data_IF_379914917022
#
_entry.id   IF_379914917022
#
_cell.length_a   1.000
_cell.length_b   1.000
_cell.length_c   1.000
_cell.angle_alpha   90.00
_cell.angle_beta   90.00
_cell.angle_gamma   90.00
#
_symmetry.space_group_name_H-M   'P 1'
#
loop_
_entity.id
_entity.type
_entity.pdbx_description
1 polymer ?
#
# COMPACT_ATOMS: atom_id res chain seq x y z
N UNK A 1 -33.11 -1.46 -20.90
CA UNK A 1 -31.70 0.01 -20.81
C UNK A 1 -30.71 -0.49 -19.57
N UNK A 2 -29.93 -0.91 -20.14
CA UNK A 2 -28.49 -1.14 -19.31
C UNK A 2 -27.46 0.09 -19.02
N UNK A 3 -27.50 0.86 -17.92
CA UNK A 3 -26.71 1.96 -17.75
C UNK A 3 -25.41 1.20 -17.84
N UNK A 4 -24.63 1.92 -18.50
CA UNK A 4 -22.54 1.26 -18.71
C UNK A 4 -21.98 1.78 -17.23
N UNK A 5 -20.99 0.91 -16.95
CA UNK A 5 -20.06 0.93 -15.31
C UNK A 5 -19.86 2.00 -15.44
N UNK A 6 -19.42 3.13 -16.40
CA UNK A 6 -19.38 4.67 -16.61
C UNK A 6 -20.09 5.38 -15.74
N UNK A 7 -21.51 4.97 -15.92
CA UNK A 7 -22.74 5.84 -15.72
C UNK A 7 -22.76 5.34 -13.95
N UNK A 8 -22.87 4.24 -13.55
CA UNK A 8 -22.71 3.88 -12.17
C UNK A 8 -21.75 4.83 -11.40
N UNK A 9 -20.95 5.13 -11.73
CA UNK A 9 -19.57 6.25 -11.00
C UNK A 9 -20.07 7.07 -11.07
N UNK A 10 -20.91 7.95 -11.84
CA UNK A 10 -21.31 9.41 -11.82
C UNK A 10 -22.29 9.64 -10.84
N UNK A 11 -22.57 8.46 -10.20
CA UNK A 11 -24.22 8.67 -9.17
C UNK A 11 -23.43 8.79 -7.74
N UNK A 12 -22.53 8.44 -7.25
CA UNK A 12 -22.18 7.98 -6.48
C UNK A 12 -22.23 9.52 -5.23
N UNK A 13 -22.78 9.37 -4.47
CA UNK A 13 -22.73 10.84 -3.52
C UNK A 13 -20.89 10.41 -3.36
N UNK A 14 -21.00 11.74 -3.16
CA UNK A 14 -19.15 11.48 -3.09
C UNK A 14 -18.69 11.97 -1.51
N UNK A 15 -20.17 12.29 -0.57
CA UNK A 15 -19.92 12.85 0.70
C UNK A 15 -19.42 10.78 1.48
N UNK A 16 -19.88 9.80 1.44
CA UNK A 16 -19.52 8.71 1.76
C UNK A 16 -18.85 7.75 0.50
N UNK A 17 -17.30 7.30 0.87
CA UNK A 17 -17.54 5.93 0.22
C UNK A 17 -17.99 5.01 0.04
N UNK A 18 -19.18 4.86 -0.58
CA UNK A 18 -19.59 3.67 -1.01
C UNK A 18 -19.05 2.56 -1.83
N UNK A 19 -17.94 2.03 -1.36
CA UNK A 19 -16.90 0.81 -2.13
C UNK A 19 -17.10 0.07 -1.48
N UNK A 20 -17.60 -1.33 -1.14
CA UNK A 20 -16.79 -2.50 -0.87
C UNK A 20 -15.37 -2.95 -0.61
N UNK A 21 -14.53 -2.36 -1.27
CA UNK A 21 -13.25 -2.23 -0.90
C UNK A 21 -12.81 -0.73 -0.58
N UNK A 22 -13.50 0.19 0.04
CA UNK A 22 -13.35 1.16 1.26
C UNK A 22 -13.83 0.30 2.58
N UNK A 23 -14.41 -0.60 2.88
CA UNK A 23 -15.09 -1.48 3.87
C UNK A 23 -14.42 -2.33 4.28
N UNK A 24 -13.42 -2.59 3.25
CA UNK A 24 -12.48 -3.89 3.71
C UNK A 24 -11.13 -2.95 4.19
N UNK A 25 -11.13 -2.15 3.34
CA UNK A 25 -9.75 -0.98 3.51
C UNK A 25 -9.54 -0.75 5.41
N UNK A 26 -10.70 -0.56 5.71
CA UNK A 26 -11.08 0.09 6.93
C UNK A 26 -11.44 -1.01 7.77
N UNK A 27 -11.46 -2.41 7.62
CA UNK A 27 -11.84 -3.18 8.26
C UNK A 27 -10.80 -3.19 9.49
N UNK A 28 -11.27 -3.45 11.00
CA UNK A 28 -10.42 -3.75 11.56
C UNK A 28 -9.56 -5.11 11.75
N UNK A 29 -9.90 -6.26 10.97
CA UNK A 29 -8.78 -7.35 10.44
C UNK A 29 -7.81 -6.69 9.35
N UNK A 30 -8.12 -5.92 8.15
CA UNK A 30 -7.42 -5.74 7.21
C UNK A 30 -5.96 -4.83 7.92
N UNK A 31 -6.28 -3.94 8.64
CA UNK A 31 -5.49 -3.15 9.19
C UNK A 31 -4.85 -3.61 10.39
N UNK A 32 -5.21 -4.69 11.00
CA UNK A 32 -4.42 -5.36 12.25
C UNK A 32 -3.14 -6.18 11.45
N UNK A 33 -3.53 -6.51 10.46
CA UNK A 33 -2.53 -7.67 9.61
C UNK A 33 -1.81 -6.63 8.65
N UNK A 34 -2.17 -5.39 8.20
CA UNK A 34 -1.33 -4.22 7.79
C UNK A 34 -0.26 -3.95 9.05
N UNK A 35 -1.09 -4.25 9.95
CA UNK A 35 -0.26 -3.20 11.49
C UNK A 35 1.22 -4.37 11.59
N UNK A 36 0.58 -5.89 11.45
CA UNK A 36 2.07 -7.06 11.52
C UNK A 36 2.56 -7.03 10.71
N UNK A 37 2.48 -6.91 9.21
CA UNK A 37 2.69 -6.77 7.90
C UNK A 37 4.21 -5.53 8.16
N UNK A 38 3.37 -4.74 8.67
CA UNK A 38 5.06 -3.14 8.61
C UNK A 38 5.48 -3.57 9.41
N UNK A 39 5.68 -4.35 10.66
CA UNK A 39 5.95 -4.85 12.35
C UNK A 39 6.99 -5.74 11.25
N UNK A 40 6.76 -6.38 10.92
CA UNK A 40 6.92 -7.58 10.36
C UNK A 40 8.32 -7.43 8.68
N UNK A 41 8.00 -6.23 8.19
CA UNK A 41 8.93 -5.45 7.32
C UNK A 41 10.51 -4.67 8.10
N UNK A 42 10.03 -3.84 8.86
CA UNK A 42 10.90 -3.43 9.86
C UNK A 42 10.71 -1.52 9.29
N UNK A 43 11.94 -1.15 9.27
CA UNK A 43 12.28 0.01 8.28
C UNK A 43 12.62 1.22 9.52
N UNK A 44 13.09 1.82 9.06
CA UNK A 44 13.49 3.27 9.64
C UNK A 44 12.06 4.22 9.91
N UNK A 45 12.35 5.13 10.97
CA UNK A 45 11.23 5.83 11.21
C UNK A 45 11.22 6.85 10.21
N UNK A 46 10.08 7.70 9.44
CA UNK A 46 9.75 8.58 8.57
C UNK A 46 9.95 10.21 9.24
N UNK A 47 9.67 11.15 8.84
CA UNK A 47 9.80 12.48 9.05
C UNK A 47 9.26 12.72 10.62
N UNK A 48 8.41 12.02 11.27
CA UNK A 48 7.96 11.88 12.71
C UNK A 48 8.55 11.31 13.69
N UNK A 49 9.75 10.48 13.00
CA UNK A 49 10.32 10.10 13.87
C UNK A 49 10.12 8.34 14.45
N UNK A 50 8.90 8.09 14.31
CA UNK A 50 7.84 7.00 15.13
C UNK A 50 8.28 5.95 14.32
N UNK A 51 8.98 4.63 15.24
CA UNK A 51 9.45 3.32 15.17
C UNK A 51 8.30 2.59 14.87
N UNK A 52 8.45 1.55 14.01
CA UNK A 52 7.34 0.72 14.21
C UNK A 52 6.68 -0.27 15.22
N UNK A 53 7.84 -0.47 15.90
CA UNK A 53 7.31 -1.29 17.13
C UNK A 53 5.98 -0.29 18.60
N UNK A 54 6.24 1.00 17.99
CA UNK A 54 5.23 2.36 18.54
C UNK A 54 3.62 1.46 17.57
N UNK A 55 3.61 1.40 16.66
CA UNK A 55 2.65 0.94 16.06
C UNK A 55 1.36 0.65 16.63
N UNK A 56 1.15 -0.88 17.84
CA UNK A 56 0.21 -1.34 18.15
C UNK A 56 -0.59 -0.18 18.89
N UNK A 57 0.19 0.45 19.71
CA UNK A 57 -0.28 1.44 21.10
C UNK A 57 -0.86 2.58 20.51
N UNK A 58 0.11 2.82 19.02
CA UNK A 58 -0.59 4.05 18.21
C UNK A 58 -1.75 3.86 17.58
N UNK A 59 -1.96 2.80 17.13
CA UNK A 59 -3.57 2.30 15.94
C UNK A 59 -4.72 2.09 17.24
N UNK A 60 -4.01 1.38 18.97
CA UNK A 60 -4.96 1.26 20.00
C UNK A 60 -5.69 2.26 20.08
N UNK A 61 -4.95 3.49 20.22
CA UNK A 61 -5.70 4.83 21.06
C UNK A 61 -5.99 6.05 19.57
N UNK A 62 -5.50 5.51 18.21
CA UNK A 62 -5.59 6.85 17.12
C UNK A 62 -6.51 6.22 16.47
N UNK A 63 -6.72 5.17 16.16
CA UNK A 63 -7.30 4.18 14.99
C UNK A 63 -9.07 4.96 14.57
N UNK A 64 -9.77 4.82 15.40
CA UNK A 64 -11.31 5.78 15.27
C UNK A 64 -11.03 6.99 14.74
N UNK A 65 -10.39 7.84 14.84
CA UNK A 65 -9.83 8.98 14.47
C UNK A 65 -9.53 8.83 12.93
N UNK A 66 -8.15 8.09 13.02
CA UNK A 66 -8.03 7.43 11.00
C UNK A 66 -9.07 7.66 10.62
N UNK A 67 -9.56 6.29 10.91
CA UNK A 67 -11.09 5.83 9.98
C UNK A 67 -11.72 6.82 9.91
N UNK A 68 -12.28 8.00 10.52
CA UNK A 68 -13.56 8.66 10.39
C UNK A 68 -12.58 9.53 9.43
N UNK A 69 -11.22 9.81 9.55
CA UNK A 69 -10.88 10.74 8.45
C UNK A 69 -10.55 10.27 6.97
N UNK A 70 -10.45 9.21 6.82
CA UNK A 70 -10.07 7.84 5.99
C UNK A 70 -11.54 8.09 5.08
N UNK A 71 -12.71 7.71 5.80
CA UNK A 71 -13.90 7.67 5.68
C UNK A 71 -14.45 9.12 4.40
N UNK A 72 -14.47 10.02 5.83
CA UNK A 72 -14.64 11.30 5.25
C UNK A 72 -13.43 12.27 3.94
N UNK A 73 -12.61 11.44 3.48
CA UNK A 73 -11.68 12.00 2.66
C UNK A 73 -10.98 13.27 3.24
N UNK A 74 -11.00 13.07 4.64
CA UNK A 74 -9.72 14.52 4.66
C UNK A 74 -8.67 13.58 5.46
N UNK A 75 -8.59 12.23 5.84
CA UNK A 75 -7.02 11.93 5.78
C UNK A 75 -6.11 12.26 5.12
N UNK A 76 -5.05 13.06 5.60
CA UNK A 76 -3.84 13.71 4.76
C UNK A 76 -2.27 13.06 5.06
N UNK A 77 -1.73 11.99 3.90
CA UNK A 77 -0.45 11.79 4.64
C UNK A 77 0.59 12.49 4.70
N UNK A 78 1.38 12.37 5.61
CA UNK A 78 2.88 13.05 5.92
C UNK A 78 3.77 12.99 4.71
N UNK A 79 4.50 14.11 4.67
CA UNK A 79 5.61 14.13 3.77
C UNK A 79 6.43 12.60 3.97
N UNK A 80 7.38 12.42 2.93
CA UNK A 80 7.90 11.25 3.19
C UNK A 80 9.54 11.96 3.35
N UNK A 81 10.43 11.07 4.40
CA UNK A 81 11.54 11.76 4.76
C UNK A 81 12.49 11.19 3.52
N UNK A 82 12.93 12.50 3.38
CA UNK A 82 13.93 11.78 1.95
C UNK A 82 15.11 11.28 3.16
N UNK A 83 15.94 10.37 2.13
CA UNK A 83 17.34 9.81 3.16
C UNK A 83 18.36 9.82 1.67
N UNK A 84 19.52 10.13 1.93
CA UNK A 84 20.68 9.64 0.82
C UNK A 84 21.32 8.07 1.07
N UNK A 85 20.94 7.59 0.21
CA UNK A 85 22.00 5.94 0.35
C UNK A 85 22.63 6.21 -1.12
N UNK A 86 23.87 5.54 -0.47
CA UNK A 86 25.08 5.57 -1.85
C UNK A 86 25.36 4.32 -2.73
N UNK A 87 24.85 4.16 -3.84
CA UNK A 87 24.76 3.30 -4.68
C UNK A 87 26.42 2.76 -4.94
N UNK A 88 26.32 1.23 -5.28
CA UNK A 88 27.89 0.59 -5.39
C UNK A 88 28.37 1.17 -6.16
N UNK A 89 27.86 1.61 -7.40
CA UNK A 89 28.63 2.13 -8.49
C UNK A 89 28.78 3.95 -8.49
N UNK A 90 28.86 4.31 -7.78
CA UNK A 90 28.96 5.71 -7.18
C UNK A 90 27.54 6.58 -7.33
N UNK A 91 27.67 7.85 -6.83
CA UNK A 91 26.48 8.27 -6.77
C UNK A 91 25.25 8.17 -5.89
N UNK A 92 24.31 8.72 -5.68
CA UNK A 92 23.49 8.45 -4.70
C UNK A 92 21.82 8.14 -4.96
N UNK A 93 21.59 7.04 -3.98
CA UNK A 93 19.84 6.99 -4.37
C UNK A 93 18.88 7.75 -3.04
N UNK A 94 18.48 8.48 -3.66
CA UNK A 94 17.26 9.21 -2.76
C UNK A 94 15.98 8.44 -2.43
N UNK A 95 16.25 8.15 -1.76
CA UNK A 95 14.77 6.71 -0.77
C UNK A 95 13.78 8.08 0.12
N UNK A 96 12.66 7.48 -0.20
CA UNK A 96 11.11 8.33 0.77
C UNK A 96 10.77 7.29 1.64
N UNK A 97 11.00 7.85 2.70
CA UNK A 97 10.51 7.11 3.71
C UNK A 97 9.58 7.58 4.47
N UNK A 98 7.87 6.88 4.06
CA UNK A 98 6.53 7.22 4.65
C UNK A 98 6.62 7.14 6.08
N UNK A 99 5.67 7.68 6.89
CA UNK A 99 5.59 7.49 8.47
C UNK A 99 5.26 5.88 8.64
N UNK A 100 5.52 5.33 9.85
CA UNK A 100 5.29 4.12 10.14
C UNK A 100 3.44 3.88 10.27
N UNK A 101 2.87 4.90 9.86
CA UNK A 101 1.56 5.11 10.12
C UNK A 101 0.78 4.83 8.60
N UNK A 102 1.38 5.74 7.87
CA UNK A 102 1.13 5.67 6.61
C UNK A 102 1.58 4.98 5.66
N UNK A 103 2.86 3.91 6.50
CA UNK A 103 2.94 2.88 6.18
C UNK A 103 1.81 1.24 6.10
N UNK A 104 1.40 1.58 6.96
CA UNK A 104 0.21 0.78 7.78
C UNK A 104 -0.85 1.10 6.45
N UNK A 105 -1.13 2.42 6.62
CA UNK A 105 -2.24 2.55 5.86
C UNK A 105 -2.03 2.18 3.89
N UNK A 106 -0.88 2.68 3.67
CA UNK A 106 -0.52 1.69 2.35
C UNK A 106 -0.73 0.44 1.93
N UNK A 107 -0.07 -0.56 3.19
CA UNK A 107 -0.02 -1.44 3.08
C UNK A 107 -1.36 -2.42 2.98
N UNK A 108 -2.36 -1.56 4.10
CA UNK A 108 -4.20 -1.73 4.21
C UNK A 108 -4.73 -1.92 2.62
N UNK A 109 -4.44 -0.35 1.97
CA UNK A 109 -4.30 -0.65 0.58
C UNK A 109 -3.79 -1.82 -0.51
N UNK A 110 -3.08 -1.93 -0.44
CA UNK A 110 -2.44 -3.25 -1.06
C UNK A 110 -2.98 -4.43 -0.63
N UNK A 111 -2.86 -4.83 0.11
CA UNK A 111 -3.76 -6.30 0.66
C UNK A 111 -5.36 -6.21 0.25
N UNK A 112 -5.91 -5.30 -0.14
CA UNK A 112 -7.19 -4.85 -0.98
C UNK A 112 -7.09 -4.97 -2.36
N UNK A 113 -5.98 -3.99 -2.76
CA UNK A 113 -6.14 -4.37 -4.49
C UNK A 113 -5.48 -4.92 -4.88
N UNK A 114 -4.49 -5.50 -4.05
CA UNK A 114 -3.79 -6.96 -5.00
C UNK A 114 -4.64 -7.66 -5.27
N UNK A 115 -5.63 -8.64 -5.10
CA UNK A 115 -6.57 -9.72 -5.06
C UNK A 115 -7.14 -9.28 -6.54
N UNK A 116 -7.48 -7.87 -6.87
CA UNK A 116 -8.69 -7.42 -7.79
C UNK A 116 -7.35 -7.10 -8.96
N UNK A 117 -6.51 -6.63 -9.12
CA UNK A 117 -4.98 -6.26 -10.33
C UNK A 117 -4.54 -7.30 -10.46
N UNK A 118 -4.00 -8.38 -9.78
CA UNK A 118 -3.25 -10.01 -9.62
C UNK A 118 -3.61 -10.22 -11.15
N UNK A 119 -4.94 -10.51 -11.25
CA UNK A 119 -5.26 -11.50 -12.42
C UNK A 119 -5.31 -10.61 -13.28
N UNK A 120 -5.75 -9.66 -13.82
CA UNK A 120 -5.33 -9.00 -14.86
C UNK A 120 -3.99 -8.76 -15.37
N UNK A 121 -3.11 -8.48 -14.49
CA UNK A 121 -1.45 -8.19 -15.12
C UNK A 121 -0.92 -9.69 -15.89
N UNK A 122 -0.17 -9.15 -17.07
CA UNK A 122 0.48 -9.92 -17.94
C UNK A 122 1.58 -10.86 -17.15
N UNK A 123 1.70 -12.43 -17.69
CA UNK A 123 2.57 -13.49 -17.57
C UNK A 123 3.85 -12.76 -17.33
N UNK A 124 4.12 -12.06 -18.34
CA UNK A 124 5.79 -11.38 -18.80
C UNK A 124 5.79 -10.11 -17.67
N UNK A 125 4.99 -9.95 -16.62
CA UNK A 125 5.19 -8.67 -15.28
C UNK A 125 5.59 -10.22 -14.02
N UNK A 126 7.09 -9.56 -13.64
CA UNK A 126 7.10 -10.13 -12.61
C UNK A 126 7.87 -9.15 -10.81
N UNK A 127 7.73 -7.80 -11.16
CA UNK A 127 8.51 -6.94 -10.15
C UNK A 127 7.17 -7.13 -9.08
N UNK A 128 7.45 -6.98 -7.84
CA UNK A 128 6.94 -6.46 -7.13
C UNK A 128 5.59 -7.63 -7.04
N UNK A 129 5.35 -8.83 -7.14
CA UNK A 129 4.17 -9.09 -7.80
C UNK A 129 4.15 -11.23 -6.31
N UNK A 130 2.90 -11.31 -5.65
CA UNK A 130 2.56 -12.27 -5.44
C UNK A 130 3.55 -13.38 -6.01
N UNK A 131 4.25 -14.38 -5.14
CA UNK A 131 4.53 -15.67 -6.32
C UNK A 131 5.25 -15.22 -7.42
N UNK A 132 6.06 -14.15 -7.62
CA UNK A 132 6.85 -14.01 -8.97
C UNK A 132 8.30 -13.24 -8.16
N UNK A 133 9.52 -13.59 -8.49
CA UNK A 133 10.27 -12.81 -9.18
C UNK A 133 11.79 -12.62 -10.12
N UNK A 134 12.60 -12.44 -9.88
CA UNK A 134 13.46 -11.89 -10.65
C UNK A 134 13.98 -12.52 -11.25
N UNK A 135 14.24 -13.86 -10.47
CA UNK A 135 15.11 -14.94 -11.11
C UNK A 135 14.00 -15.51 -12.07
N UNK A 136 12.82 -16.25 -11.77
CA UNK A 136 11.38 -16.25 -12.87
C UNK A 136 12.02 -15.59 -14.17
N UNK A 137 11.83 -14.19 -14.27
CA UNK A 137 12.36 -13.53 -15.01
C UNK A 137 13.21 -13.47 -16.13
N UNK A 138 14.42 -14.22 -15.41
CA UNK A 138 15.81 -14.35 -16.18
C UNK A 138 15.45 -15.77 -16.42
N UNK A 139 15.02 -16.67 -16.09
CA UNK A 139 14.93 -18.08 -16.55
C UNK A 139 13.83 -17.95 -17.90
N UNK A 140 12.67 -17.45 -17.83
CA UNK A 140 11.67 -17.36 -18.99
C UNK A 140 12.44 -16.50 -19.90
N UNK A 141 13.41 -15.43 -19.94
CA UNK A 141 14.22 -14.91 -20.83
C UNK A 141 14.94 -15.66 -21.81
N UNK A 142 15.85 -16.84 -20.53
CA UNK A 142 16.87 -17.47 -21.35
C UNK A 142 16.05 -18.79 -22.59
N UNK A 143 14.53 -18.95 -22.14
CA UNK A 143 14.02 -19.88 -23.11
C UNK A 143 13.46 -19.57 -24.21
N UNK A 144 13.60 -18.20 -24.95
CA UNK A 144 13.60 -17.22 -26.10
C UNK A 144 15.27 -17.19 -26.90
N UNK A 145 15.70 -17.60 -26.35
CA UNK A 145 17.38 -17.34 -26.69
C UNK A 145 18.00 -19.10 -27.23
N UNK A 146 17.54 -19.67 -27.04
CA UNK A 146 17.88 -20.76 -27.27
C UNK A 146 17.19 -21.77 -28.57
#
# INVERSE_FOLDING_TARGET
MIQTGKELMRKEDRSRPNTELCEQLISFTNIHEAVKKVMRNKGSAGIDGMGVDELPTYFEAHWIGIREQIVTRTYRPQPVLRVEIPKDNGGVRLLGIPTAVDRVIQQALVQVLTPVFEPTFSDFSFGFRPGRSAEDAVRLAQTYMS
#
